data_IF_333927776751
#
_entry.id   IF_333927776751
#
_cell.length_a   1.000
_cell.length_b   1.000
_cell.length_c   1.000
_cell.angle_alpha   90.00
_cell.angle_beta   90.00
_cell.angle_gamma   90.00
#
_symmetry.space_group_name_H-M   'P 1'
#
loop_
_entity.id
_entity.type
_entity.pdbx_description
1 polymer ?
#
# COMPACT_ATOMS: atom_id res chain seq x y z
N UNK A 1 -6.18 -22.84 3.59
CA UNK A 1 -7.09 -21.33 3.83
C UNK A 1 -6.14 -21.26 1.88
N UNK A 2 -7.19 -21.03 1.08
CA UNK A 2 -7.11 -20.40 -0.09
C UNK A 2 -6.85 -19.08 0.45
N UNK A 3 -6.09 -18.38 -0.07
CA UNK A 3 -5.95 -16.88 0.01
C UNK A 3 -6.16 -16.35 -1.27
N UNK A 4 -7.43 -16.02 -2.02
CA UNK A 4 -8.34 -15.15 -2.42
C UNK A 4 -6.85 -14.31 -2.94
N UNK A 5 -5.86 -14.06 -4.02
CA UNK A 5 -5.51 -12.32 -4.33
C UNK A 5 -6.67 -11.93 -5.27
N UNK A 6 -6.75 -10.73 -4.32
CA UNK A 6 -7.62 -9.33 -5.28
C UNK A 6 -6.67 -8.76 -5.99
N UNK A 7 -7.44 -8.38 -7.31
CA UNK A 7 -6.55 -7.84 -8.17
C UNK A 7 -6.88 -6.08 -8.13
N UNK A 8 -5.59 -5.21 -8.06
CA UNK A 8 -5.51 -4.35 -7.60
C UNK A 8 -5.27 -3.35 -9.24
N UNK A 9 -6.31 -2.30 -9.26
CA UNK A 9 -5.87 -1.54 -10.21
C UNK A 9 -5.14 -0.87 -10.45
N UNK A 10 -4.84 -0.38 -9.17
CA UNK A 10 -3.32 0.19 -9.42
C UNK A 10 -2.22 -0.62 -9.64
N UNK A 11 -2.12 -1.78 -9.99
CA UNK A 11 -1.29 -2.21 -10.99
C UNK A 11 -0.69 -1.96 -12.28
N UNK A 12 -1.95 -1.34 -13.03
CA UNK A 12 -2.18 -0.87 -14.20
C UNK A 12 -1.13 0.81 -14.44
N UNK A 13 -1.16 1.82 -13.41
CA UNK A 13 -0.60 2.89 -12.91
C UNK A 13 0.69 2.40 -13.25
N UNK A 14 1.28 1.29 -11.92
CA UNK A 14 2.87 0.84 -11.72
C UNK A 14 3.19 0.54 -13.13
N UNK A 15 2.73 -0.52 -13.78
CA UNK A 15 2.96 -0.45 -15.01
C UNK A 15 3.10 0.55 -16.03
N UNK A 16 2.40 1.29 -16.09
CA UNK A 16 3.01 2.79 -16.83
C UNK A 16 3.89 3.66 -16.47
N UNK A 17 4.32 3.72 -15.04
CA UNK A 17 5.21 3.93 -14.50
C UNK A 17 6.53 3.33 -14.85
N UNK A 18 6.22 1.69 -15.00
CA UNK A 18 7.56 0.96 -14.76
C UNK A 18 8.09 1.25 -16.44
N UNK A 19 7.32 1.92 -17.25
CA UNK A 19 7.85 2.02 -18.94
C UNK A 19 7.98 3.10 -19.18
N UNK A 20 8.27 3.85 -18.14
CA UNK A 20 9.23 5.66 -18.87
C UNK A 20 10.01 5.80 -18.41
N UNK A 21 10.87 6.64 -19.62
CA UNK A 21 12.76 6.64 -19.56
C UNK A 21 13.15 7.27 -18.07
N UNK A 22 12.09 8.21 -17.78
CA UNK A 22 12.64 9.22 -16.71
C UNK A 22 11.97 9.07 -15.29
N UNK A 23 11.42 7.81 -15.10
CA UNK A 23 10.77 7.24 -14.09
C UNK A 23 11.35 7.90 -12.97
N UNK A 24 11.12 8.19 -11.30
CA UNK A 24 11.42 8.24 -10.65
C UNK A 24 11.14 7.92 -9.74
N UNK A 25 11.90 7.37 -8.35
CA UNK A 25 11.72 6.23 -7.40
C UNK A 25 9.93 6.88 -7.00
N UNK A 26 9.32 5.72 -6.85
CA UNK A 26 7.62 5.47 -6.45
C UNK A 26 7.89 5.40 -5.03
N UNK A 27 7.34 6.49 -4.18
CA UNK A 27 6.75 6.31 -2.86
C UNK A 27 5.20 5.93 -3.10
N UNK A 28 4.59 5.00 -2.20
CA UNK A 28 3.35 3.96 -2.31
C UNK A 28 2.91 4.42 -0.90
N UNK A 29 1.93 5.09 -0.70
CA UNK A 29 1.13 5.33 0.10
C UNK A 29 0.10 4.70 0.61
N UNK A 30 -0.40 4.44 1.80
CA UNK A 30 -1.59 3.89 1.95
C UNK A 30 -1.66 3.35 3.69
N UNK A 31 -3.31 2.88 3.80
CA UNK A 31 -3.47 2.78 5.39
C UNK A 31 -2.53 1.56 5.54
N UNK A 32 -2.55 1.05 7.29
CA UNK A 32 -1.40 -0.10 7.46
C UNK A 32 -2.96 -1.37 6.88
N UNK A 33 -2.57 -2.61 6.49
CA UNK A 33 -3.12 -3.71 6.13
C UNK A 33 -4.03 -3.18 4.48
N UNK A 34 -3.67 -2.36 4.27
CA UNK A 34 -4.08 -2.26 2.72
C UNK A 34 -3.77 -2.54 1.55
N UNK A 35 -2.56 -3.33 1.48
CA UNK A 35 -2.18 -4.46 0.68
C UNK A 35 -0.88 -4.20 0.11
N UNK A 36 -0.45 -2.85 0.37
CA UNK A 36 0.89 -2.10 -0.47
C UNK A 36 1.83 -3.02 0.03
N UNK A 37 2.55 -4.12 0.93
CA UNK A 37 3.43 -4.91 -0.07
C UNK A 37 3.21 -6.16 -0.54
N UNK A 38 1.62 -6.50 -0.70
CA UNK A 38 1.05 -7.91 -1.73
C UNK A 38 1.07 -7.12 -3.17
N UNK A 39 0.73 -5.55 -3.25
CA UNK A 39 0.52 -5.36 -4.30
C UNK A 39 2.25 -5.31 -5.18
N UNK A 40 3.34 -5.09 -4.67
CA UNK A 40 4.29 -4.60 -4.85
C UNK A 40 5.14 -6.00 -5.46
N UNK A 41 4.63 -6.98 -4.21
CA UNK A 41 4.97 -8.55 -4.80
C UNK A 41 4.51 -9.43 -6.28
N UNK A 42 2.99 -8.89 -6.11
CA UNK A 42 2.65 -9.20 -7.16
C UNK A 42 3.24 -8.42 -8.62
N UNK A 43 3.67 -7.01 -8.57
CA UNK A 43 4.01 -6.14 -9.26
C UNK A 43 5.45 -6.10 -9.85
N UNK A 44 6.13 -7.37 -8.70
CA UNK A 44 7.89 -7.66 -8.64
C UNK A 44 7.58 -8.38 -10.23
N UNK A 45 6.56 -9.69 -10.52
CA UNK A 45 6.80 -10.71 -11.17
C UNK A 45 6.76 -10.62 -12.52
N UNK A 46 7.03 -9.15 -12.96
CA UNK A 46 7.10 -8.76 -13.98
C UNK A 46 8.65 -8.11 -14.20
N UNK A 47 9.41 -8.37 -13.10
CA UNK A 47 10.69 -8.05 -13.16
C UNK A 47 11.91 -9.47 -13.41
N UNK A 48 13.33 -9.27 -13.74
CA UNK A 48 14.40 -10.37 -13.86
C UNK A 48 15.02 -10.29 -12.67
N UNK A 49 14.50 -9.55 -11.99
CA UNK A 49 15.23 -9.42 -10.23
C UNK A 49 14.53 -8.42 -9.54
N UNK A 50 14.16 -8.86 -7.61
CA UNK A 50 13.63 -8.55 -7.23
C UNK A 50 14.40 -8.26 -6.03
N UNK A 51 14.67 -6.90 -5.33
CA UNK A 51 15.74 -7.11 -3.90
C UNK A 51 14.07 -6.44 -3.55
N UNK A 52 13.81 -7.10 -1.88
CA UNK A 52 13.14 -6.37 -1.41
C UNK A 52 13.52 -6.20 0.27
N UNK A 53 13.12 -4.78 0.87
CA UNK A 53 13.98 -4.87 2.17
C UNK A 53 12.52 -4.43 2.94
N UNK A 54 12.80 -4.78 4.32
CA UNK A 54 11.52 -4.62 5.42
C UNK A 54 12.65 -3.73 6.38
N UNK A 55 12.14 -2.29 6.37
CA UNK A 55 13.30 -1.77 7.37
C UNK A 55 12.80 -1.22 8.34
N UNK A 56 11.74 -2.31 8.82
CA UNK A 56 11.71 -3.04 10.08
C UNK A 56 12.34 -3.54 10.76
N UNK A 57 13.24 -4.42 10.02
CA UNK A 57 13.83 -5.46 10.23
C UNK A 57 15.66 -4.48 10.58
N UNK A 58 16.23 -4.75 11.49
CA UNK A 58 17.38 -4.20 11.82
C UNK A 58 18.53 -4.52 10.75
N UNK A 59 18.50 -5.84 10.24
CA UNK A 59 19.71 -6.12 9.35
C UNK A 59 19.74 -5.28 7.84
N UNK A 60 18.36 -5.41 7.62
CA UNK A 60 17.98 -4.24 6.10
C UNK A 60 17.66 -3.27 6.37
N UNK A 61 17.49 -2.24 7.90
CA UNK A 61 17.77 -1.43 7.59
C UNK A 61 19.41 -0.79 7.66
N UNK A 62 20.38 -2.13 8.39
CA UNK A 62 21.67 -1.40 8.81
C UNK A 62 22.50 -0.80 7.61
N UNK A 63 21.96 -1.39 6.31
CA UNK A 63 22.29 -1.35 4.68
C UNK A 63 22.54 0.17 4.75
N UNK A 64 21.42 1.15 4.77
CA UNK A 64 21.38 2.48 4.84
C UNK A 64 22.66 3.46 5.62
N UNK A 65 22.89 2.63 6.96
CA UNK A 65 23.72 3.15 7.94
C UNK A 65 25.36 2.89 7.52
N UNK A 66 25.82 2.29 6.92
CA UNK A 66 27.02 1.87 6.39
C UNK A 66 27.32 2.85 5.38
N UNK A 67 27.13 3.71 4.31
CA UNK A 67 27.66 4.40 3.94
C UNK A 67 26.82 5.90 3.17
N UNK A 68 27.45 6.48 2.71
CA UNK A 68 26.16 7.47 1.97
C UNK A 68 26.23 7.39 0.30
N UNK A 69 27.32 6.26 -0.23
CA UNK A 69 27.29 6.08 -1.35
C UNK A 69 26.38 4.98 -2.08
N UNK A 70 24.95 5.56 -2.65
CA UNK A 70 23.76 4.60 -2.99
C UNK A 70 24.46 3.18 -3.56
N UNK A 71 25.65 3.32 -4.45
CA UNK A 71 26.28 2.06 -5.25
C UNK A 71 26.98 1.14 -4.38
N UNK A 72 27.48 1.54 -3.09
CA UNK A 72 28.00 0.76 -2.13
C UNK A 72 26.88 -0.25 -1.17
N UNK A 73 25.90 0.86 -1.13
CA UNK A 73 24.48 0.40 -0.59
C UNK A 73 23.93 -0.92 -1.39
N UNK A 74 23.95 -0.19 -2.03
CA UNK A 74 23.21 -1.11 -3.26
C UNK A 74 24.05 -2.32 -3.59
N UNK A 75 25.51 -2.36 -3.99
CA UNK A 75 26.57 -3.51 -3.74
C UNK A 75 26.53 -4.83 -2.46
N UNK A 76 26.15 -3.94 -1.28
CA UNK A 76 26.08 -4.52 0.01
C UNK A 76 24.87 -5.41 0.06
N UNK A 77 23.63 -5.04 -0.33
CA UNK A 77 22.31 -5.21 -0.68
C UNK A 77 22.40 -6.66 -1.45
N UNK A 78 22.68 -6.41 -2.42
CA UNK A 78 22.88 -7.55 -3.67
C UNK A 78 23.89 -8.76 -2.99
N UNK A 79 24.96 -8.28 -1.94
CA UNK A 79 25.98 -9.58 -1.39
C UNK A 79 25.37 -9.97 -0.25
N UNK A 80 24.36 -9.39 0.85
CA UNK A 80 23.42 -9.70 1.63
C UNK A 80 22.86 -10.41 1.08
N UNK A 81 21.97 -10.11 0.21
CA UNK A 81 20.39 -11.23 -0.43
C UNK A 81 21.07 -12.28 -1.42
N UNK A 82 22.55 -12.25 -1.34
CA UNK A 82 23.17 -13.38 -2.28
C UNK A 82 22.16 -13.22 -3.63
N UNK A 83 22.26 -12.28 -4.56
CA UNK A 83 21.72 -11.59 -5.76
C UNK A 83 22.43 -10.97 -6.79
N UNK A 84 22.34 -12.16 -7.50
CA UNK A 84 23.45 -11.23 -9.06
C UNK A 84 22.66 -10.27 -10.10
N UNK A 85 22.95 -9.11 -10.03
CA UNK A 85 21.99 -8.16 -10.60
C UNK A 85 22.78 -7.52 -12.06
N UNK A 86 22.42 -7.82 -13.06
CA UNK A 86 22.93 -7.26 -14.65
C UNK A 86 21.84 -6.16 -14.66
N UNK A 87 22.73 -5.24 -15.29
CA UNK A 87 22.25 -3.67 -15.71
C UNK A 87 21.41 -3.44 -16.50
N UNK A 88 21.67 -4.71 -17.74
CA UNK A 88 20.39 -4.77 -18.47
C UNK A 88 19.34 -5.60 -18.62
N UNK A 89 18.98 -5.95 -17.21
CA UNK A 89 18.17 -6.51 -16.61
C UNK A 89 16.94 -5.60 -15.98
N UNK A 90 15.98 -6.03 -16.49
CA UNK A 90 15.02 -5.28 -15.08
C UNK A 90 14.85 -5.50 -13.79
N UNK A 91 15.17 -4.88 -12.88
CA UNK A 91 15.83 -4.85 -11.63
C UNK A 91 14.73 -3.82 -10.68
N UNK A 92 13.77 -4.34 -9.89
CA UNK A 92 13.17 -3.35 -8.61
C UNK A 92 13.69 -3.70 -7.64
N UNK A 93 13.86 -2.77 -6.61
CA UNK A 93 14.33 -2.12 -5.44
C UNK A 93 12.82 -2.15 -4.82
N UNK A 94 12.60 -3.11 -3.73
CA UNK A 94 10.69 -2.52 -3.01
C UNK A 94 11.72 -2.07 -1.22
N UNK A 95 11.43 -1.06 -1.30
CA UNK A 95 11.42 -0.60 0.43
C UNK A 95 10.61 -0.57 1.18
N UNK A 96 9.99 -1.31 1.82
CA UNK A 96 9.33 -1.57 2.66
C UNK A 96 9.44 -0.70 4.19
N UNK A 97 8.22 -0.12 4.45
CA UNK A 97 8.22 0.71 5.64
C UNK A 97 9.28 1.98 6.44
N UNK A 98 9.73 2.47 4.92
CA UNK A 98 10.86 3.37 4.45
C UNK A 98 11.20 4.81 6.23
N UNK A 99 9.56 4.51 6.73
CA UNK A 99 9.76 5.45 7.73
C UNK A 99 10.36 4.78 8.82
N UNK A 100 10.87 4.06 9.03
CA UNK A 100 11.60 3.18 10.55
C UNK A 100 13.25 3.43 9.97
N UNK A 101 13.92 4.14 8.73
CA UNK A 101 14.83 4.65 8.30
C UNK A 101 15.13 5.74 7.89
N UNK A 102 14.95 6.76 8.31
CA UNK A 102 14.82 8.31 7.40
C UNK A 102 15.94 8.37 6.34
N UNK A 103 17.38 8.08 6.51
CA UNK A 103 18.11 8.30 5.87
C UNK A 103 17.86 7.48 4.74
N UNK A 104 17.38 6.50 4.60
CA UNK A 104 16.56 5.96 3.68
C UNK A 104 16.23 7.26 2.77
N UNK A 105 15.15 7.69 3.24
CA UNK A 105 14.26 8.70 2.00
C UNK A 105 14.95 9.59 2.00
N UNK A 106 16.35 10.44 2.84
CA UNK A 106 17.00 11.04 1.82
C UNK A 106 17.44 10.76 0.52
N UNK A 107 18.47 9.50 0.48
CA UNK A 107 19.16 8.46 -0.62
C UNK A 107 18.28 8.35 -1.76
N UNK A 108 16.90 8.40 -1.72
CA UNK A 108 15.93 8.75 -3.00
C UNK A 108 16.38 9.34 -3.99
N UNK A 109 17.01 10.26 -3.20
CA UNK A 109 16.97 11.55 -4.75
C UNK A 109 18.72 10.97 -5.20
N UNK A 110 19.26 10.62 -4.61
CA UNK A 110 21.09 9.93 -5.40
C UNK A 110 20.45 8.48 -5.82
N UNK A 111 20.01 7.37 -5.50
CA UNK A 111 19.55 6.61 -6.56
C UNK A 111 18.81 6.72 -8.19
N UNK A 112 18.08 8.35 -7.16
CA UNK A 112 17.76 8.55 -8.86
C UNK A 112 18.64 9.14 -9.65
N UNK A 113 19.44 9.78 -9.13
CA UNK A 113 20.26 10.76 -9.96
C UNK A 113 21.16 9.89 -10.68
N UNK A 114 22.08 8.79 -9.29
CA UNK A 114 23.04 7.62 -10.15
C UNK A 114 22.99 6.26 -10.63
N UNK A 115 21.63 5.56 -10.08
CA UNK A 115 21.48 4.44 -10.74
C UNK A 115 19.92 5.30 -11.40
N UNK A 116 19.87 5.66 -12.63
CA UNK A 116 18.74 5.91 -13.35
C UNK A 116 18.14 4.39 -13.81
N UNK A 117 18.83 3.34 -13.84
CA UNK A 117 18.14 1.91 -14.54
C UNK A 117 17.75 1.14 -13.40
N UNK A 118 18.13 1.46 -12.27
CA UNK A 118 17.13 0.62 -11.26
C UNK A 118 15.75 1.37 -10.84
N UNK A 119 14.57 0.51 -10.87
CA UNK A 119 13.56 0.88 -10.30
C UNK A 119 13.42 0.59 -9.15
N UNK A 120 13.00 1.76 -8.40
CA UNK A 120 12.52 2.01 -7.17
C UNK A 120 11.11 2.01 -6.60
N UNK A 121 10.42 1.52 -5.66
CA UNK A 121 9.06 1.81 -4.58
C UNK A 121 9.48 1.72 -3.14
N UNK A 122 9.25 3.10 -3.08
CA UNK A 122 9.43 2.99 -1.48
C UNK A 122 7.62 2.89 -0.86
N UNK A 123 7.87 1.95 0.09
CA UNK A 123 6.39 2.31 1.11
C UNK A 123 6.11 2.25 2.21
N UNK A 124 5.65 2.69 3.10
CA UNK A 124 5.13 3.12 3.99
C UNK A 124 3.64 3.34 4.79
N UNK A 125 3.24 3.08 5.56
CA UNK A 125 1.84 3.07 6.37
C UNK A 125 1.97 4.23 7.40
N UNK A 126 3.13 5.14 7.39
CA UNK A 126 3.28 5.90 8.84
C UNK A 126 4.05 7.32 8.20
N UNK A 127 4.13 7.23 6.80
CA UNK A 127 4.94 8.62 6.36
C UNK A 127 4.75 9.91 6.74
N UNK A 128 3.29 10.36 7.65
CA UNK A 128 3.25 11.00 7.98
C UNK A 128 4.31 11.69 9.24
N UNK A 129 4.45 10.41 10.02
CA UNK A 129 5.44 10.64 10.97
C UNK A 129 6.99 11.10 10.44
N UNK A 130 7.34 10.78 9.24
CA UNK A 130 8.81 11.86 9.12
C UNK A 130 8.59 13.25 9.14
N UNK A 131 7.08 13.64 8.55
CA UNK A 131 6.65 15.04 8.52
C UNK A 131 7.57 15.69 10.12
N UNK A 132 6.62 15.07 11.30
CA UNK A 132 7.04 15.57 12.59
C UNK A 132 8.17 15.62 13.07
N UNK A 133 9.21 14.45 12.18
CA UNK A 133 10.58 14.38 12.49
C UNK A 133 11.50 15.10 11.54
N UNK A 134 10.83 16.58 10.90
CA UNK A 134 11.24 17.66 9.58
C UNK A 134 12.18 16.85 8.55
N UNK A 135 11.62 15.46 8.39
CA UNK A 135 12.08 14.70 7.32
C UNK A 135 11.07 14.90 6.23
N UNK A 136 11.88 15.28 4.79
CA UNK A 136 10.71 15.10 3.53
C UNK A 136 11.29 14.47 2.75
N UNK A 137 10.49 14.06 2.05
CA UNK A 137 11.14 13.52 0.53
C UNK A 137 12.08 14.52 -0.21
N UNK A 138 12.49 14.23 -1.28
CA UNK A 138 12.86 15.06 -2.07
C UNK A 138 12.33 15.33 -2.75
N UNK A 139 11.86 16.87 -3.07
CA UNK A 139 11.34 17.52 -3.51
C UNK A 139 11.82 17.31 -5.19
N UNK A 140 10.63 16.86 -5.93
CA UNK A 140 10.84 16.65 -7.38
C UNK A 140 11.87 15.75 -7.95
N UNK A 141 12.29 14.77 -7.17
CA UNK A 141 12.98 13.45 -7.41
C UNK A 141 12.48 12.15 -7.07
N UNK A 142 11.21 12.17 -6.48
CA UNK A 142 10.31 11.34 -6.01
C UNK A 142 8.55 11.38 -7.22
N UNK A 143 8.18 10.53 -6.83
CA UNK A 143 6.86 10.21 -7.60
C UNK A 143 5.95 9.55 -6.27
N UNK A 144 4.44 9.86 -6.50
CA UNK A 144 3.65 9.21 -5.61
C UNK A 144 2.64 8.83 -6.00
N UNK A 145 1.93 7.75 -6.06
CA UNK A 145 0.83 6.40 -5.41
C UNK A 145 0.26 6.50 -4.05
N UNK A 146 -1.41 6.28 -4.23
CA UNK A 146 -1.77 6.31 -3.09
C UNK A 146 -2.67 4.91 -3.31
N UNK A 147 -2.24 3.57 -2.53
CA UNK A 147 -3.24 2.54 -2.54
C UNK A 147 -4.01 3.07 -1.24
N UNK A 148 -5.52 2.60 -1.53
CA UNK A 148 -6.60 3.15 -0.88
C UNK A 148 -7.22 1.46 -0.95
N UNK A 149 -8.58 1.54 -0.18
CA UNK A 149 -8.93 -0.01 0.24
C UNK A 149 -9.50 -0.18 -1.07
N UNK A 150 -9.73 -1.54 -1.28
CA UNK A 150 -10.41 -1.94 -2.57
C UNK A 150 -11.50 -1.24 -3.40
N UNK A 151 -11.91 -0.91 -4.27
CA UNK A 151 -12.91 -0.18 -4.69
C UNK A 151 -14.01 -1.01 -5.12
N UNK A 152 -15.14 -0.49 -5.37
CA UNK A 152 -16.29 -1.14 -6.06
C UNK A 152 -16.24 -1.98 -7.09
N UNK A 153 -15.09 -1.74 -7.89
CA UNK A 153 -15.10 -2.41 -8.91
C UNK A 153 -13.83 -3.78 -8.84
N UNK A 154 -12.99 -3.31 -8.42
CA UNK A 154 -12.30 -4.12 -7.50
C UNK A 154 -12.91 -5.41 -6.42
N UNK A 155 -14.38 -5.05 -5.59
CA UNK A 155 -14.73 -5.70 -4.92
C UNK A 155 -15.81 -7.28 -6.03
N UNK A 156 -16.36 -5.99 -7.28
CA UNK A 156 -17.37 -6.80 -8.24
C UNK A 156 -15.97 -7.94 -8.73
N UNK A 157 -14.85 -7.88 -8.95
CA UNK A 157 -14.15 -8.56 -9.74
C UNK A 157 -13.32 -9.93 -8.93
N UNK A 158 -13.66 -9.29 -7.73
CA UNK A 158 -12.63 -10.49 -6.26
C UNK A 158 -14.40 -11.42 -6.35
N UNK A 159 -15.49 -11.07 -6.27
CA UNK A 159 -16.88 -11.67 -5.80
C UNK A 159 -17.42 -12.58 -7.43
N UNK A 160 -16.75 -12.18 -8.53
CA UNK A 160 -17.12 -13.33 -9.51
C UNK A 160 -18.18 -12.34 -10.49
N UNK A 161 -17.73 -11.14 -10.60
CA UNK A 161 -18.88 -10.04 -11.04
C UNK A 161 -18.20 -9.32 -12.21
N UNK A 162 -17.36 -9.66 -12.44
CA UNK A 162 -16.29 -9.27 -13.53
C UNK A 162 -16.59 -8.56 -14.42
N UNK A 163 -18.45 -8.85 -15.29
CA UNK A 163 -19.15 -8.63 -16.18
C UNK A 163 -19.47 -7.14 -15.96
N UNK A 164 -19.75 -6.84 -15.20
CA UNK A 164 -20.66 -5.62 -14.02
C UNK A 164 -19.43 -5.00 -14.10
N UNK A 165 -18.17 -5.01 -13.65
CA UNK A 165 -17.36 -4.30 -13.56
C UNK A 165 -16.59 -3.59 -14.59
N UNK A 166 -16.60 -4.54 -15.39
CA UNK A 166 -16.04 -3.80 -17.08
C UNK A 166 -17.06 -2.98 -17.97
N UNK A 167 -18.07 -3.05 -17.40
CA UNK A 167 -19.42 -2.25 -17.86
C UNK A 167 -19.50 -0.97 -17.23
N UNK A 168 -19.36 -1.06 -15.85
CA UNK A 168 -18.96 -0.14 -15.37
C UNK A 168 -17.87 1.16 -15.23
N UNK A 169 -16.70 0.38 -15.70
CA UNK A 169 -15.59 0.97 -16.31
C UNK A 169 -15.64 1.89 -17.93
N UNK A 170 -16.30 1.04 -18.25
CA UNK A 170 -16.83 1.46 -19.49
C UNK A 170 -17.87 2.49 -20.01
N UNK A 171 -18.50 2.75 -18.60
CA UNK A 171 -19.45 3.91 -18.57
C UNK A 171 -20.75 3.23 -19.67
N UNK A 172 -20.70 2.02 -19.81
CA UNK A 172 -21.90 1.18 -20.94
C UNK A 172 -23.03 0.42 -19.65
N UNK A 173 -23.57 1.06 -18.69
CA UNK A 173 -24.48 0.10 -18.22
C UNK A 173 -25.65 0.88 -18.43
N UNK A 174 -26.48 -0.47 -18.71
CA UNK A 174 -28.05 -0.58 -18.97
C UNK A 174 -28.68 -0.54 -18.01
N UNK A 175 -30.01 -0.10 -17.54
CA UNK A 175 -30.70 0.30 -16.58
C UNK A 175 -31.50 -0.77 -15.92
N UNK A 176 -31.26 -1.77 -17.07
CA UNK A 176 -32.05 -3.53 -16.25
C UNK A 176 -30.73 -4.45 -14.92
N UNK A 177 -29.44 -3.85 -15.32
CA UNK A 177 -28.87 -3.91 -13.84
C UNK A 177 -28.46 -3.07 -13.15
N UNK A 178 -29.81 -2.73 -12.84
CA UNK A 178 -29.86 -1.08 -11.68
C UNK A 178 -29.42 -1.85 -10.54
N UNK A 179 -31.03 -2.94 -10.47
CA UNK A 179 -31.46 -3.31 -9.14
C UNK A 179 -30.30 -4.21 -8.57
N UNK A 180 -29.49 -4.69 -9.39
CA UNK A 180 -28.45 -5.88 -9.50
C UNK A 180 -27.36 -5.16 -8.57
N UNK A 181 -26.99 -4.08 -9.46
CA UNK A 181 -25.92 -3.36 -8.84
C UNK A 181 -26.22 -2.51 -7.99
N UNK A 182 -26.94 -2.18 -7.60
CA UNK A 182 -27.77 -1.62 -5.95
C UNK A 182 -27.48 -2.60 -4.98
N UNK A 183 -27.59 -3.86 -5.48
CA UNK A 183 -27.74 -4.47 -4.38
C UNK A 183 -26.39 -5.29 -3.89
N UNK A 184 -25.69 -5.33 -4.86
CA UNK A 184 -23.61 -5.79 -5.09
C UNK A 184 -23.52 -4.34 -3.89
N UNK A 185 -23.58 -3.36 -4.16
CA UNK A 185 -23.44 -1.94 -3.96
C UNK A 185 -23.72 -1.93 -2.37
N UNK A 186 -24.65 -1.97 -1.89
CA UNK A 186 -25.47 -2.43 -0.56
C UNK A 186 -24.28 -3.47 -0.17
N UNK A 187 -23.84 -4.83 -1.01
CA UNK A 187 -23.19 -5.99 0.16
C UNK A 187 -21.88 -5.10 0.06
N UNK A 188 -21.09 -4.32 -1.35
CA UNK A 188 -20.06 -3.71 -0.58
C UNK A 188 -19.66 -2.69 0.50
N UNK A 189 -20.44 -1.86 0.52
CA UNK A 189 -20.80 -1.25 1.95
C UNK A 189 -20.68 -1.16 3.31
N UNK A 190 -21.59 -2.82 3.52
CA UNK A 190 -21.29 -4.05 4.49
C UNK A 190 -20.11 -4.63 4.45
N UNK A 191 -19.66 -4.89 3.66
CA UNK A 191 -18.43 -5.93 3.44
C UNK A 191 -17.16 -4.99 3.42
N UNK A 192 -17.08 -3.68 3.01
CA UNK A 192 -15.93 -2.38 2.97
C UNK A 192 -15.00 -3.09 1.85
N UNK A 193 -13.88 -2.10 2.46
CA UNK A 193 -12.90 -1.91 1.36
C UNK A 193 -11.28 -2.82 1.72
N UNK A 194 -11.35 -3.01 3.18
CA UNK A 194 -10.14 -3.71 3.18
C UNK A 194 -10.24 -5.07 2.69
N UNK A 195 -8.59 -5.59 2.11
CA UNK A 195 -8.64 -6.75 1.12
C UNK A 195 -8.67 -8.14 2.32
N UNK A 196 -8.03 -8.13 3.53
CA UNK A 196 -8.41 -8.95 3.84
C UNK A 196 -10.21 -9.63 4.17
N UNK A 197 -11.00 -8.69 4.68
CA UNK A 197 -12.40 -8.56 4.93
C UNK A 197 -12.56 -8.90 3.73
N UNK A 198 -12.28 -8.42 2.51
CA UNK A 198 -12.85 -9.00 0.91
C UNK A 198 -12.51 -9.81 0.51
N UNK A 199 -10.92 -10.23 0.79
CA UNK A 199 -10.90 -12.19 0.42
C UNK A 199 -12.21 -13.09 1.67
N UNK A 200 -12.05 -12.85 2.25
CA UNK A 200 -12.42 -13.94 3.00
C UNK A 200 -14.17 -13.70 3.04
N UNK A 201 -14.99 -12.46 2.75
CA UNK A 201 -15.94 -12.65 2.17
C UNK A 201 -15.94 -13.29 0.63
N UNK A 202 -15.31 -12.70 -0.54
CA UNK A 202 -14.96 -13.20 -1.19
C UNK A 202 -15.13 -14.81 -1.63
N UNK A 203 -14.53 -15.77 -0.26
CA UNK A 203 -14.37 -17.02 -0.53
C UNK A 203 -15.36 -17.54 0.32
N UNK A 204 -16.42 -17.13 1.03
CA UNK A 204 -17.49 -17.92 1.51
C UNK A 204 -18.94 -16.98 1.85
N UNK A 205 -19.10 -15.91 1.03
CA UNK A 205 -20.02 -15.18 0.46
C UNK A 205 -20.53 -14.90 2.04
N UNK A 206 -19.98 -14.72 3.26
CA UNK A 206 -20.56 -14.93 4.77
C UNK A 206 -20.27 -13.89 5.47
N UNK A 207 -20.97 -12.26 5.70
CA UNK A 207 -20.61 -11.31 6.50
C UNK A 207 -20.31 -11.32 7.58
N UNK A 208 -21.00 -12.81 8.45
CA UNK A 208 -20.86 -12.91 10.28
C UNK A 208 -18.78 -13.46 10.01
N UNK A 209 -18.28 -13.88 9.44
CA UNK A 209 -16.85 -14.14 9.43
C UNK A 209 -16.13 -12.93 9.48
N UNK A 210 -16.47 -11.91 9.06
CA UNK A 210 -16.17 -10.72 8.78
C UNK A 210 -15.52 -10.32 10.22
N UNK A 211 -16.26 -10.64 11.25
CA UNK A 211 -16.60 -9.67 12.54
C UNK A 211 -14.56 -9.61 13.87
N UNK A 212 -14.12 -10.75 13.56
CA UNK A 212 -12.78 -11.17 14.12
C UNK A 212 -11.94 -10.16 13.56
N UNK A 213 -11.65 -9.83 11.72
CA UNK A 213 -11.39 -9.24 10.98
C UNK A 213 -11.05 -7.78 11.15
N UNK A 214 -12.35 -7.25 11.48
CA UNK A 214 -13.02 -5.82 11.69
C UNK A 214 -12.41 -5.88 13.25
N UNK A 215 -12.47 -6.30 14.34
CA UNK A 215 -11.89 -6.27 15.63
C UNK A 215 -10.32 -6.05 15.50
N UNK A 216 -9.78 -7.42 14.69
CA UNK A 216 -7.86 -6.72 14.90
C UNK A 216 -7.77 -5.46 14.49
N UNK A 217 -8.25 -5.01 13.25
CA UNK A 217 -7.61 -3.68 12.16
C UNK A 217 -8.23 -2.79 13.72
N UNK A 218 -9.56 -2.75 14.62
CA UNK A 218 -9.43 -1.60 14.76
C UNK A 218 -8.92 -1.82 16.17
N UNK A 219 -8.33 -2.86 16.95
CA UNK A 219 -7.58 -2.67 17.65
C UNK A 219 -5.74 -2.55 17.57
N UNK A 220 -5.63 -2.92 16.08
CA UNK A 220 -4.32 -2.45 15.07
C UNK A 220 -4.13 -0.59 15.47
N UNK A 221 -5.11 0.02 14.59
CA UNK A 221 -5.31 1.03 14.86
C UNK A 221 -5.22 1.73 16.20
N UNK A 222 -6.19 1.29 17.08
CA UNK A 222 -6.11 1.64 18.34
C UNK A 222 -4.90 1.65 19.31
N UNK A 223 -4.05 0.92 19.01
CA UNK A 223 -2.19 0.81 19.39
C UNK A 223 -1.26 1.58 18.52
N UNK A 224 -1.78 1.82 17.50
CA UNK A 224 -1.27 2.93 16.72
C UNK A 224 -1.58 4.55 16.90
N UNK A 225 -2.46 4.72 17.45
CA UNK A 225 -3.19 6.07 18.50
C UNK A 225 -2.13 6.55 18.96
N UNK A 226 -1.08 6.03 19.87
CA UNK A 226 -0.29 6.97 20.65
C UNK A 226 0.96 7.38 19.67
N UNK A 227 1.44 7.06 18.12
CA UNK A 227 2.21 7.19 17.00
C UNK A 227 1.77 8.45 16.55
N UNK A 228 0.36 8.90 16.45
CA UNK A 228 0.18 9.87 16.09
C UNK A 228 -0.51 10.90 16.63
N UNK A 229 -1.01 10.69 18.04
CA UNK A 229 -1.10 12.04 18.79
C UNK A 229 -0.26 12.41 19.44
N UNK A 230 0.13 13.79 19.71
CA UNK A 230 0.61 14.83 20.12
C UNK A 230 0.63 14.67 22.09
N UNK A 231 -0.48 14.30 22.06
CA UNK A 231 -1.03 14.55 23.48
C UNK A 231 -1.53 13.28 23.97
N UNK A 232 -1.81 13.37 25.60
CA UNK A 232 -2.85 12.35 26.09
C UNK A 232 -4.24 12.72 25.50
N UNK A 233 -4.61 14.28 25.60
CA UNK A 233 -5.84 14.36 25.01
C UNK A 233 -6.21 14.14 24.07
N UNK A 234 -5.61 14.66 22.93
CA UNK A 234 -5.86 14.17 21.14
C UNK A 234 -5.43 12.14 21.22
N UNK A 235 -4.81 11.89 21.85
CA UNK A 235 -4.77 10.36 22.15
C UNK A 235 -6.26 9.41 23.07
N UNK A 236 -7.15 10.17 23.63
CA UNK A 236 -8.30 10.24 23.89
C UNK A 236 -9.15 10.56 22.84
N UNK A 237 -9.42 11.10 22.37
CA UNK A 237 -10.20 11.85 21.06
C UNK A 237 -9.82 11.15 20.03
N UNK A 238 -9.25 10.51 19.75
CA UNK A 238 -8.69 9.76 18.33
C UNK A 238 -9.45 8.36 18.84
N UNK A 239 -9.16 7.19 19.97
CA UNK A 239 -9.93 6.35 20.35
C UNK A 239 -11.70 6.34 20.55
N UNK A 240 -11.68 7.48 20.89
CA UNK A 240 -13.06 7.85 20.94
C UNK A 240 -13.74 7.67 19.98
N UNK A 241 -13.43 8.21 18.44
CA UNK A 241 -13.58 8.71 17.38
C UNK A 241 -13.54 7.06 16.96
N UNK A 242 -12.62 6.66 17.22
CA UNK A 242 -12.81 5.11 16.95
C UNK A 242 -13.39 3.69 17.38
N UNK A 243 -13.84 3.71 18.29
CA UNK A 243 -14.89 3.37 19.16
C UNK A 243 -16.87 3.76 19.06
N UNK A 244 -16.58 4.92 19.01
CA UNK A 244 -17.60 5.22 18.75
C UNK A 244 -17.85 6.39 17.79
N UNK A 245 -17.51 6.73 16.92
CA UNK A 245 -17.89 7.91 15.52
C UNK A 245 -18.43 6.82 14.75
N UNK A 246 -18.75 5.62 14.47
CA UNK A 246 -19.35 5.02 13.43
C UNK A 246 -20.87 5.04 13.72
N UNK A 247 -21.27 5.05 15.59
CA UNK A 247 -22.81 5.78 15.55
C UNK A 247 -22.87 7.32 15.28
N UNK A 248 -22.29 7.64 15.36
CA UNK A 248 -22.33 9.04 15.03
C UNK A 248 -22.47 9.79 13.82
N UNK A 249 -22.02 8.55 12.60
CA UNK A 249 -21.73 8.89 11.32
C UNK A 249 -23.09 9.44 10.69
N UNK A 250 -22.80 10.42 10.16
CA UNK A 250 -24.11 11.38 9.19
C UNK A 250 -25.02 12.74 10.23
N UNK A 251 -24.25 12.43 11.06
CA UNK A 251 -24.91 13.29 12.51
C UNK A 251 -24.05 14.13 12.46
N UNK A 252 -24.73 15.84 12.83
CA UNK A 252 -24.05 17.04 13.37
C UNK A 252 -23.14 16.88 14.00
N UNK A 253 -21.88 17.46 14.25
CA UNK A 253 -20.47 16.88 15.82
C UNK A 253 -21.12 18.68 16.34
N UNK A 254 -21.66 18.64 17.37
CA UNK A 254 -21.41 19.85 17.90
C UNK A 254 -20.35 20.41 19.29
#
# INVERSE_FOLDING_TARGET
>A
VVTIMIYRQLIEDLTEWSRRGNRKPLVLRGARQVGKTTLVDEFSKQYDCHIKLNLEQSADAKAFSISDNVAEIFQYLCLQKKIVVDKNKRTLLFIDEIQNEPKAVGLLRYFYEEMPWLHIIAAGSRLQTLIKQRISFPVGRVEYMSLRPCSFLEFLNATGNEPLAEMIRQLNVSPVYHDMLTSLFNRYTLVGGMPEALAEYAAHEDITRLSPIYRSLINGYNEDVEKYARNTNQTNVIRHLLTHGWAEAGQTIT
#
